data_IF_727927658592
#
_entry.id   IF_727927658592
#
_cell.length_a   1.000
_cell.length_b   1.000
_cell.length_c   1.000
_cell.angle_alpha   90.00
_cell.angle_beta   90.00
_cell.angle_gamma   90.00
#
_symmetry.space_group_name_H-M   'P 1'
#
loop_
_entity.id
_entity.type
_entity.pdbx_description
1 polymer ?
#
# COMPACT_ATOMS: atom_id res chain seq x y z
N UNK A 1 8.20 -3.53 -24.25
CA UNK A 1 7.30 -2.90 -23.65
C UNK A 1 8.14 -2.37 -21.87
N UNK A 2 7.94 -1.17 -22.03
CA UNK A 2 8.86 -0.70 -20.82
C UNK A 2 7.94 -0.85 -19.67
N UNK A 3 8.25 -1.32 -17.98
CA UNK A 3 7.42 -1.70 -17.14
C UNK A 3 7.75 -0.69 -16.77
N UNK A 4 6.55 0.17 -15.90
CA UNK A 4 7.21 1.19 -14.77
C UNK A 4 6.36 0.57 -13.43
N UNK A 5 7.21 0.81 -12.64
CA UNK A 5 6.80 -0.10 -11.21
C UNK A 5 6.92 1.39 -10.48
N UNK A 6 5.78 1.25 -9.51
CA UNK A 6 6.13 2.11 -8.20
C UNK A 6 6.34 0.84 -6.70
N UNK A 7 7.30 1.23 -6.04
CA UNK A 7 7.34 0.41 -5.17
C UNK A 7 6.98 1.20 -3.68
N UNK A 8 6.06 0.48 -2.89
CA UNK A 8 5.58 1.39 -1.67
C UNK A 8 5.51 0.13 -0.69
N UNK A 9 6.19 0.07 0.64
CA UNK A 9 6.35 -0.17 1.71
C UNK A 9 5.01 0.85 2.69
N UNK A 10 4.50 -0.49 2.94
CA UNK A 10 3.04 -0.06 4.32
C UNK A 10 3.12 -0.96 5.47
N UNK A 11 2.92 0.11 6.64
CA UNK A 11 2.98 -0.54 7.64
C UNK A 11 1.45 -0.09 8.49
N UNK A 12 1.16 -1.12 8.91
CA UNK A 12 -0.29 -0.79 10.29
C UNK A 12 -0.06 -0.73 11.82
N UNK A 13 -0.38 -0.25 12.68
CA UNK A 13 0.15 -0.58 14.24
C UNK A 13 -1.45 -0.67 14.63
N UNK A 14 -1.46 -1.58 15.62
CA UNK A 14 -3.07 -1.77 16.71
C UNK A 14 -3.07 -0.51 17.27
N UNK A 15 -2.08 -0.08 17.34
CA UNK A 15 -1.89 1.08 18.27
C UNK A 15 -2.67 2.75 17.61
N UNK A 16 -2.96 2.31 16.46
CA UNK A 16 -3.49 3.69 15.39
C UNK A 16 -2.46 4.30 14.90
N UNK A 17 -1.51 3.56 14.49
CA UNK A 17 -0.31 4.09 13.72
C UNK A 17 -0.37 3.77 12.25
N UNK A 18 -0.37 4.59 11.18
CA UNK A 18 0.31 3.95 9.67
C UNK A 18 1.31 4.73 9.30
N UNK A 19 1.56 3.94 8.77
CA UNK A 19 3.46 4.66 7.46
C UNK A 19 2.77 4.06 6.41
N UNK A 20 3.76 4.64 5.05
CA UNK A 20 4.56 4.03 4.03
C UNK A 20 5.22 5.08 3.67
N UNK A 21 5.93 3.97 2.90
CA UNK A 21 7.33 4.26 2.28
C UNK A 21 7.66 4.01 0.68
N UNK A 22 7.01 5.22 -0.37
CA UNK A 22 7.71 5.22 -2.15
C UNK A 22 9.09 5.22 -2.01
N UNK A 23 9.26 4.28 -2.33
CA UNK A 23 10.79 4.35 -2.67
C UNK A 23 11.35 4.59 -4.13
N UNK A 24 9.85 4.97 -5.26
CA UNK A 24 10.39 5.78 -6.71
C UNK A 24 10.47 7.19 -6.27
N UNK A 25 9.86 7.90 -5.54
CA UNK A 25 10.43 8.85 -4.79
C UNK A 25 10.78 9.60 -3.80
N UNK A 26 10.98 8.41 -3.46
CA UNK A 26 12.16 8.67 -1.23
C UNK A 26 10.82 9.80 -1.07
N UNK A 27 9.91 9.29 -0.73
CA UNK A 27 8.76 10.35 0.14
C UNK A 27 8.30 9.19 1.15
N UNK A 28 8.34 9.35 2.54
CA UNK A 28 7.53 8.74 3.60
C UNK A 28 6.10 9.45 3.52
N UNK A 29 5.19 9.13 4.40
CA UNK A 29 4.18 9.36 4.46
C UNK A 29 3.57 8.12 6.18
N UNK A 30 3.01 8.84 7.11
CA UNK A 30 2.61 8.81 7.90
C UNK A 30 1.41 9.48 8.47
N UNK A 31 0.51 8.62 8.93
CA UNK A 31 -1.00 9.05 9.91
C UNK A 31 -0.94 8.18 11.88
N UNK A 32 -1.50 9.13 12.38
CA UNK A 32 -2.25 8.64 13.70
C UNK A 32 -3.78 8.73 13.35
N UNK A 33 -4.52 7.80 13.21
CA UNK A 33 -5.68 6.99 13.26
C UNK A 33 -5.84 6.94 14.97
N UNK A 34 -7.18 7.32 15.22
CA UNK A 34 -7.43 6.57 16.78
C UNK A 34 -8.93 5.74 16.56
N UNK A 35 -8.30 4.34 16.28
CA UNK A 35 -9.50 3.05 15.73
C UNK A 35 -10.09 3.43 17.45
N UNK A 36 -11.60 2.97 16.59
CA UNK A 36 -12.09 2.98 17.85
C UNK A 36 -12.25 1.02 18.54
N UNK A 37 -12.23 1.23 19.94
CA UNK A 37 -12.02 0.85 20.75
C UNK A 37 -12.59 -0.82 21.04
N UNK A 38 -13.62 -0.65 20.46
CA UNK A 38 -14.89 -2.23 20.01
C UNK A 38 -14.21 -3.09 19.32
N UNK A 39 -13.25 -2.66 18.72
CA UNK A 39 -12.90 -4.32 17.49
C UNK A 39 -11.40 -4.44 17.11
N UNK A 40 -11.16 -4.67 18.94
CA UNK A 40 -9.50 -4.95 18.61
C UNK A 40 -8.72 -6.24 17.85
N UNK A 41 -9.69 -7.36 18.22
CA UNK A 41 -9.47 -8.51 17.52
C UNK A 41 -8.90 -8.10 15.55
N UNK A 42 -9.42 -7.12 15.53
CA UNK A 42 -8.76 -7.01 13.52
C UNK A 42 -8.17 -5.30 13.55
N UNK A 43 -7.71 -5.22 14.70
CA UNK A 43 -7.10 -3.80 15.12
C UNK A 43 -6.15 -3.57 13.30
N UNK A 44 -4.85 -4.70 13.85
CA UNK A 44 -3.86 -4.45 12.95
C UNK A 44 -3.95 -4.61 11.58
N UNK A 45 -5.01 -5.79 11.45
CA UNK A 45 -5.54 -5.88 9.94
C UNK A 45 -6.32 -4.43 9.51
N UNK A 46 -7.22 -3.57 9.98
CA UNK A 46 -7.54 -2.47 9.42
C UNK A 46 -6.94 -1.34 9.69
N UNK A 47 -5.47 -1.44 10.33
CA UNK A 47 -4.68 -0.71 10.26
C UNK A 47 -3.97 -0.35 8.90
N UNK A 48 -3.15 -1.82 8.77
CA UNK A 48 -2.57 -2.05 7.26
C UNK A 48 -3.38 -1.64 6.28
N UNK A 49 -4.87 -2.04 6.15
CA UNK A 49 -5.39 -1.84 4.88
C UNK A 49 -5.85 -0.45 4.82
N UNK A 50 -5.88 0.53 6.03
CA UNK A 50 -5.79 1.70 5.85
C UNK A 50 -4.87 2.36 5.52
N UNK A 51 -2.93 1.64 5.58
CA UNK A 51 -1.94 2.20 5.53
C UNK A 51 -1.82 1.82 3.99
N UNK A 52 -2.20 1.15 3.34
CA UNK A 52 -2.35 0.71 1.35
C UNK A 52 -3.33 1.42 1.08
N UNK A 53 -4.02 2.07 1.85
CA UNK A 53 -4.94 3.11 1.10
C UNK A 53 -4.45 4.51 1.34
N UNK A 54 -4.63 4.98 2.27
CA UNK A 54 -3.69 6.26 2.05
C UNK A 54 -2.06 5.75 1.52
N UNK A 55 -1.23 4.73 1.45
CA UNK A 55 -0.09 5.12 0.25
C UNK A 55 -0.69 5.48 -0.90
N UNK A 56 -1.84 4.68 -1.81
CA UNK A 56 -2.34 4.91 -3.06
C UNK A 56 -2.73 6.21 -3.13
N UNK A 57 -3.20 6.65 -2.00
CA UNK A 57 -3.93 7.96 -2.03
C UNK A 57 -3.06 8.97 -2.08
N UNK A 58 -1.78 9.70 -1.55
CA UNK A 58 -1.18 10.13 -1.14
C UNK A 58 -0.03 10.24 -2.54
N UNK A 59 -0.11 8.94 -3.08
CA UNK A 59 0.63 8.60 -4.56
C UNK A 59 -0.18 8.60 -5.50
N UNK A 60 -1.79 8.90 -5.76
CA UNK A 60 -2.35 8.78 -7.05
C UNK A 60 -1.60 9.54 -7.97
N UNK A 61 -1.33 11.13 -7.85
CA UNK A 61 -0.66 12.02 -8.89
C UNK A 61 0.26 11.38 -9.58
N UNK A 62 1.49 10.66 -8.64
CA UNK A 62 2.32 10.22 -9.47
C UNK A 62 1.70 8.94 -10.47
N UNK A 63 0.91 7.77 -9.93
CA UNK A 63 0.73 6.83 -10.75
C UNK A 63 -0.61 7.47 -11.84
N UNK A 64 -0.88 8.43 -12.04
CA UNK A 64 -1.65 8.73 -12.73
C UNK A 64 -1.32 9.58 -13.48
N UNK A 65 -0.04 10.05 -13.35
CA UNK A 65 1.01 10.76 -14.29
C UNK A 65 1.75 9.98 -15.65
N UNK A 66 2.10 8.35 -14.85
CA UNK A 66 2.52 7.15 -15.05
C UNK A 66 1.50 6.93 -16.45
N UNK A 67 0.35 7.11 -15.65
CA UNK A 67 -1.03 5.79 -16.50
C UNK A 67 -1.32 6.99 -17.56
N UNK A 68 -0.92 8.37 -17.79
CA UNK A 68 -1.11 9.09 -18.75
C UNK A 68 -0.03 9.06 -20.19
N UNK A 69 0.76 8.36 -19.61
CA UNK A 69 2.12 8.24 -20.48
C UNK A 69 1.97 7.23 -21.28
N UNK A 70 1.52 7.60 -22.92
CA UNK A 70 0.95 6.31 -24.03
C UNK A 70 1.94 5.47 -24.04
N UNK A 71 3.47 5.81 -23.57
CA UNK A 71 4.72 4.85 -24.12
C UNK A 71 4.64 3.44 -22.76
N UNK A 72 3.90 3.77 -22.07
CA UNK A 72 4.17 2.71 -20.74
C UNK A 72 2.01 2.23 -21.14
N UNK A 73 2.10 0.97 -21.68
CA UNK A 73 1.04 0.47 -21.62
C UNK A 73 0.73 -0.45 -20.42
N UNK A 74 1.48 -0.25 -19.20
CA UNK A 74 1.16 -0.99 -18.46
C UNK A 74 1.73 -0.36 -16.96
N UNK A 75 1.60 -0.33 -15.86
CA UNK A 75 1.59 0.21 -14.31
C UNK A 75 1.48 -0.71 -13.47
N UNK A 76 2.59 -1.21 -12.84
CA UNK A 76 2.63 -2.15 -11.16
C UNK A 76 2.49 -1.33 -10.10
N UNK A 77 1.51 -1.19 -8.97
CA UNK A 77 1.97 -0.71 -7.96
C UNK A 77 2.49 -2.11 -7.11
N UNK A 78 3.50 -2.18 -6.52
CA UNK A 78 3.95 -2.63 -5.53
C UNK A 78 3.50 -2.30 -4.17
N UNK A 79 2.36 -3.00 -3.73
CA UNK A 79 2.12 -2.90 -2.09
C UNK A 79 3.07 -4.06 -1.30
N UNK A 80 4.33 -3.83 -0.19
CA UNK A 80 4.54 -4.51 0.57
C UNK A 80 3.94 -4.22 2.00
N UNK A 81 3.43 -5.50 2.74
CA UNK A 81 3.20 -5.16 3.91
C UNK A 81 3.47 -6.79 4.57
N UNK A 82 4.02 -6.68 5.51
CA UNK A 82 4.33 -8.09 6.39
C UNK A 82 3.38 -8.43 7.26
N UNK A 83 2.26 -8.16 6.91
CA UNK A 83 0.75 -8.59 7.63
C UNK A 83 -0.06 -9.57 6.46
N UNK A 84 0.50 -11.11 7.05
CA UNK A 84 0.02 -12.00 6.67
C UNK A 84 -1.77 -11.65 6.07
N UNK A 85 -2.36 -11.53 7.17
CA UNK A 85 -4.10 -11.22 7.05
C UNK A 85 -4.08 -10.05 5.83
N UNK A 86 -3.05 -8.80 5.66
CA UNK A 86 -3.67 -7.89 4.46
C UNK A 86 -2.98 -8.73 3.04
N UNK A 87 -2.68 -9.58 3.10
CA UNK A 87 -1.94 -10.66 2.01
C UNK A 87 -3.31 -11.56 1.68
N UNK A 88 -4.11 -12.50 2.49
CA UNK A 88 -5.05 -13.20 2.84
C UNK A 88 -6.34 -11.89 2.03
N UNK A 89 -6.43 -11.17 2.26
CA UNK A 89 -7.54 -9.83 1.90
C UNK A 89 -7.44 -9.38 0.83
N UNK A 90 -6.28 -9.39 -0.01
CA UNK A 90 -6.21 -8.99 -1.27
C UNK A 90 -6.15 -10.06 -2.42
N UNK A 91 -5.83 -11.43 -1.39
CA UNK A 91 -5.53 -12.35 -2.79
C UNK A 91 -7.14 -12.37 -3.90
N UNK A 92 -6.92 -12.53 -4.88
CA UNK A 92 -8.18 -12.93 -5.63
C UNK A 92 -8.73 -11.29 -6.01
N UNK A 93 -8.58 -10.51 -5.49
CA UNK A 93 -8.49 -8.62 -5.86
C UNK A 93 -7.72 -8.36 -5.68
N UNK A 94 -6.35 -8.32 -6.81
CA UNK A 94 -5.32 -8.12 -7.33
C UNK A 94 -4.11 -9.36 -6.77
N UNK A 95 -3.23 -8.85 -7.83
CA UNK A 95 -2.28 -9.71 -8.27
C UNK A 95 -0.99 -9.94 -7.44
N UNK A 96 -1.43 -10.65 -6.04
CA UNK A 96 -0.25 -11.06 -4.84
C UNK A 96 0.47 -11.83 -5.30
N UNK A 97 2.18 -11.44 -5.37
CA UNK A 97 2.94 -11.34 -5.29
C UNK A 97 3.83 -12.05 -4.00
N UNK A 98 3.89 -13.77 -3.59
CA UNK A 98 3.98 -13.80 -2.18
C UNK A 98 5.34 -14.52 -2.33
N UNK A 99 6.35 -14.01 -3.24
CA UNK A 99 7.65 -14.63 -3.23
C UNK A 99 8.36 -13.21 -2.77
N UNK A 100 9.41 -13.58 -1.78
CA UNK A 100 10.42 -12.65 -1.43
C UNK A 100 11.90 -12.88 -2.22
N UNK A 101 12.05 -11.84 -3.19
CA UNK A 101 13.30 -11.79 -3.79
C UNK A 101 14.26 -10.93 -3.25
#
# INVERSE_FOLDING_TARGET
>A
MRLSSITIDVDGSPSGYIAWYNYSTGKPGFKVLRPFAKNERYGVQRMEMLAVYFALADNLREISTLASNEKQKQIIVNIRSDSKTCIDQLQGLSKVRDVVL
#
